data_IF_339930674962
#
_entry.id   IF_339930674962
#
_cell.length_a   1.000
_cell.length_b   1.000
_cell.length_c   1.000
_cell.angle_alpha   90.00
_cell.angle_beta   90.00
_cell.angle_gamma   90.00
#
_symmetry.space_group_name_H-M   'P 1'
#
loop_
_entity.id
_entity.type
_entity.pdbx_description
1 polymer ?
#
# COMPACT_ATOMS: atom_id res chain seq x y z
N UNK A 1 22.65 -18.37 24.18
CA UNK A 1 21.54 -18.91 23.71
C UNK A 1 20.93 -17.66 23.18
N UNK A 2 20.88 -17.69 21.82
CA UNK A 2 20.06 -16.77 20.82
C UNK A 2 18.75 -16.47 21.99
N UNK A 3 18.99 -14.66 21.96
CA UNK A 3 17.30 -14.49 22.78
C UNK A 3 16.22 -14.39 21.98
N UNK A 4 15.25 -14.91 22.50
CA UNK A 4 14.08 -15.16 21.90
C UNK A 4 13.76 -13.67 21.62
N UNK A 5 12.92 -13.66 20.18
CA UNK A 5 12.06 -12.58 19.48
C UNK A 5 11.38 -12.11 20.44
N UNK A 6 11.44 -10.08 20.41
CA UNK A 6 10.32 -9.76 21.27
C UNK A 6 8.93 -9.90 20.14
N UNK A 7 7.69 -9.52 20.78
CA UNK A 7 6.15 -9.48 20.32
C UNK A 7 6.31 -9.18 18.77
N UNK A 8 6.95 -7.56 19.25
CA UNK A 8 7.19 -6.14 18.30
C UNK A 8 7.81 -6.63 16.92
N UNK A 9 9.37 -7.26 17.60
CA UNK A 9 9.68 -8.19 16.59
C UNK A 9 9.48 -8.99 15.71
N UNK A 10 8.55 -10.33 16.27
CA UNK A 10 7.27 -10.83 15.14
C UNK A 10 6.32 -10.51 14.23
N UNK A 11 5.98 -9.21 14.65
CA UNK A 11 5.22 -8.19 14.27
C UNK A 11 5.64 -7.58 13.24
N UNK A 12 6.35 -7.23 13.12
CA UNK A 12 7.15 -6.55 11.98
C UNK A 12 7.94 -7.83 10.94
N UNK A 13 8.37 -8.51 11.28
CA UNK A 13 8.79 -9.66 10.51
C UNK A 13 7.52 -9.99 9.39
N UNK A 14 6.65 -10.26 10.52
CA UNK A 14 5.25 -10.84 9.76
C UNK A 14 4.65 -10.09 8.76
N UNK A 15 4.71 -8.54 9.08
CA UNK A 15 4.13 -7.78 8.48
C UNK A 15 4.87 -7.28 6.93
N UNK A 16 6.50 -8.00 7.35
CA UNK A 16 7.36 -7.42 5.71
C UNK A 16 6.67 -8.92 5.19
N UNK A 17 6.72 -9.90 5.42
CA UNK A 17 6.12 -10.97 4.41
C UNK A 17 4.73 -10.82 3.81
N UNK A 18 3.79 -10.34 4.80
CA UNK A 18 2.89 -10.18 4.39
C UNK A 18 2.92 -9.13 3.34
N UNK A 19 3.59 -7.75 3.03
CA UNK A 19 3.65 -6.86 2.57
C UNK A 19 4.61 -7.28 0.91
N UNK A 20 5.25 -7.79 1.07
CA UNK A 20 5.47 -9.08 -0.29
C UNK A 20 4.87 -9.35 -0.41
N UNK A 21 3.52 -10.55 0.13
CA UNK A 21 2.99 -11.25 -0.78
C UNK A 21 1.78 -10.63 -1.14
N UNK A 22 1.08 -9.47 -0.87
CA UNK A 22 0.18 -8.56 -1.37
C UNK A 22 0.74 -7.52 -2.16
N UNK A 23 2.03 -6.96 -2.25
CA UNK A 23 2.50 -6.53 -3.70
C UNK A 23 2.37 -7.53 -4.29
N UNK A 24 2.98 -8.69 -4.39
CA UNK A 24 2.85 -9.64 -5.68
C UNK A 24 1.85 -9.65 -6.25
N UNK A 25 0.50 -9.90 -5.19
CA UNK A 25 -0.55 -10.43 -5.56
C UNK A 25 -1.21 -8.86 -6.04
N UNK A 26 -0.95 -8.09 -5.31
CA UNK A 26 -1.69 -7.11 -5.96
C UNK A 26 -1.01 -6.71 -7.86
N UNK A 27 -0.04 -6.91 -8.13
CA UNK A 27 0.80 -6.75 -9.31
C UNK A 27 0.20 -8.28 -9.86
N UNK A 28 -0.37 -9.05 -9.84
CA UNK A 28 -0.06 -9.97 -10.45
C UNK A 28 -2.46 -10.06 -10.67
N UNK A 29 -2.98 -8.77 -9.80
CA UNK A 29 -4.24 -8.63 -10.23
C UNK A 29 -4.19 -7.79 -11.68
N UNK A 30 -3.58 -6.81 -11.10
CA UNK A 30 -3.40 -6.08 -12.16
C UNK A 30 -3.14 -6.29 -13.82
N UNK A 31 -2.27 -7.23 -13.77
CA UNK A 31 -2.55 -7.82 -14.96
C UNK A 31 -3.09 -9.03 -15.39
N UNK A 32 -3.90 -9.67 -15.03
CA UNK A 32 -4.73 -11.05 -15.00
C UNK A 32 -5.92 -10.35 -15.16
N UNK A 33 -6.86 -9.23 -14.24
CA UNK A 33 -8.03 -9.02 -13.64
C UNK A 33 -8.33 -7.53 -14.47
N UNK A 34 -8.99 -7.79 -15.11
CA UNK A 34 -9.70 -5.93 -15.40
C UNK A 34 -10.23 -4.86 -14.18
N UNK A 35 -9.82 -3.35 -14.62
CA UNK A 35 -9.68 -2.82 -13.19
C UNK A 35 -10.88 -2.71 -12.63
N UNK A 36 -12.20 -3.10 -13.30
CA UNK A 36 -13.59 -3.18 -12.27
C UNK A 36 -14.33 -4.75 -12.04
N UNK A 37 -12.81 -5.80 -12.34
CA UNK A 37 -13.45 -6.72 -11.62
C UNK A 37 -13.42 -7.02 -9.73
N UNK A 38 -14.26 -7.63 -9.06
CA UNK A 38 -14.37 -7.50 -7.95
C UNK A 38 -12.87 -8.10 -7.19
N UNK A 39 -12.64 -9.29 -7.60
CA UNK A 39 -11.70 -10.11 -7.22
C UNK A 39 -10.53 -9.27 -7.08
N UNK A 40 -10.24 -8.15 -8.01
CA UNK A 40 -8.79 -7.22 -7.67
C UNK A 40 -9.41 -6.02 -7.01
N UNK A 41 -10.66 -5.71 -6.53
CA UNK A 41 -10.84 -4.98 -5.49
C UNK A 41 -10.90 -5.87 -4.32
N UNK A 42 -11.49 -7.01 -3.49
CA UNK A 42 -11.03 -7.72 -3.00
C UNK A 42 -9.81 -7.60 -2.26
N UNK A 43 -8.64 -8.29 -3.33
CA UNK A 43 -7.13 -7.60 -2.94
C UNK A 43 -7.39 -6.71 -2.17
N UNK A 44 -7.73 -5.57 -2.30
CA UNK A 44 -7.38 -4.35 -1.67
C UNK A 44 -7.79 -4.26 -0.45
N UNK A 45 -9.11 -5.10 -0.64
CA UNK A 45 -9.50 -4.61 0.72
C UNK A 45 -8.96 -5.53 2.13
N UNK A 46 -8.42 -6.76 1.32
CA UNK A 46 -7.75 -7.70 2.18
C UNK A 46 -6.39 -6.80 2.75
N UNK A 47 -5.70 -6.38 2.16
CA UNK A 47 -4.46 -5.49 1.94
C UNK A 47 -4.73 -4.14 3.04
N UNK A 48 -5.89 -3.80 3.05
CA UNK A 48 -6.05 -2.87 3.57
C UNK A 48 -7.16 -3.17 5.65
N UNK A 49 -7.69 -4.22 5.64
CA UNK A 49 -7.84 -4.75 6.62
C UNK A 49 -6.46 -5.20 7.25
N UNK A 50 -5.43 -5.63 6.89
CA UNK A 50 -4.33 -5.91 7.23
C UNK A 50 -3.59 -4.68 7.62
N UNK A 51 -3.63 -3.38 6.87
CA UNK A 51 -3.05 -2.32 7.43
C UNK A 51 -3.54 -1.96 8.88
N UNK A 52 -5.24 -2.17 9.59
CA UNK A 52 -5.57 -2.19 10.78
C UNK A 52 -5.05 -2.78 11.32
N UNK A 53 -4.68 -4.17 11.32
CA UNK A 53 -4.27 -5.48 12.02
C UNK A 53 -2.84 -5.00 12.55
N UNK A 54 -2.11 -4.50 11.52
CA UNK A 54 -0.60 -4.34 11.58
C UNK A 54 -0.22 -2.95 11.96
N UNK A 55 -1.72 -1.79 12.57
CA UNK A 55 -1.57 -0.49 12.42
C UNK A 55 0.29 0.16 12.80
N UNK A 56 0.46 -0.86 14.03
CA UNK A 56 2.09 -0.41 14.38
C UNK A 56 3.14 -0.55 14.15
N UNK A 57 3.12 -1.57 12.96
CA UNK A 57 4.23 -1.86 12.01
C UNK A 57 4.35 -1.45 10.56
N UNK A 58 2.73 -1.16 10.01
CA UNK A 58 2.48 -1.24 9.02
C UNK A 58 3.45 0.60 8.38
N UNK A 59 3.37 0.99 6.95
CA UNK A 59 4.17 1.62 6.67
C UNK A 59 3.55 2.58 5.88
N UNK A 60 3.91 4.23 6.20
CA UNK A 60 2.77 5.28 5.10
C UNK A 60 3.34 5.06 3.71
N UNK A 61 4.37 4.46 3.25
CA UNK A 61 4.41 4.09 1.79
C UNK A 61 3.32 2.95 1.51
N UNK A 62 3.16 1.97 2.41
CA UNK A 62 2.01 0.94 1.90
C UNK A 62 0.87 1.54 1.82
N UNK A 63 0.29 2.20 2.92
CA UNK A 63 -0.51 3.05 3.10
C UNK A 63 -1.55 3.63 1.84
N UNK A 64 -0.14 4.92 1.46
CA UNK A 64 0.06 5.76 0.14
C UNK A 64 -0.49 4.12 -1.27
N UNK A 65 0.29 3.54 -1.11
CA UNK A 65 0.04 2.52 -2.34
C UNK A 65 -1.45 2.47 -2.68
N UNK A 66 -1.79 1.44 -1.66
CA UNK A 66 -3.31 1.05 -1.29
C UNK A 66 -4.29 2.31 -1.46
N UNK A 67 -4.24 3.33 -1.24
CA UNK A 67 -4.62 4.94 -1.00
C UNK A 67 -4.52 4.90 -2.56
N UNK A 68 -3.65 5.07 -3.54
CA UNK A 68 -3.80 5.30 -4.99
C UNK A 68 -4.30 4.43 -6.04
N UNK A 69 -3.86 2.95 -5.56
CA UNK A 69 -4.58 2.29 -6.16
C UNK A 69 -6.26 2.25 -5.89
N UNK A 70 -6.72 2.58 -4.85
CA UNK A 70 -7.83 2.84 -4.89
C UNK A 70 -8.41 3.81 -5.66
N UNK A 71 -7.65 4.89 -5.73
CA UNK A 71 -8.58 5.99 -5.92
C UNK A 71 -8.59 5.64 -7.85
N UNK A 72 -6.93 5.34 -8.60
CA UNK A 72 -7.18 4.80 -9.69
C UNK A 72 -8.55 3.72 -10.15
N UNK A 73 -8.89 2.87 -8.77
CA UNK A 73 -9.83 1.98 -9.08
C UNK A 73 -11.17 3.19 -9.27
N UNK A 74 -11.59 3.68 -8.33
CA UNK A 74 -12.79 4.41 -8.37
C UNK A 74 -12.70 5.12 -9.68
N UNK A 75 -11.27 5.97 -9.93
CA UNK A 75 -11.75 7.19 -11.58
C UNK A 75 -12.23 5.97 -12.45
N UNK A 76 -11.56 4.77 -12.83
CA UNK A 76 -11.75 3.80 -13.95
C UNK A 76 -13.33 3.36 -13.91
N UNK A 77 -14.06 3.36 -12.45
CA UNK A 77 -15.41 2.52 -12.22
C UNK A 77 -15.91 3.63 -12.39
N UNK A 78 -16.28 5.18 -12.47
CA UNK A 78 -16.61 6.59 -12.77
C UNK A 78 -16.95 6.41 -14.45
N UNK A 79 -15.68 5.62 -15.01
CA UNK A 79 -15.54 6.44 -16.38
C UNK A 79 -16.18 4.92 -17.33
N UNK A 80 -15.99 3.77 -16.65
CA UNK A 80 -17.17 2.67 -16.82
C UNK A 80 -18.43 2.51 -17.35
N UNK A 81 -19.26 3.14 -18.26
CA UNK A 81 -20.42 2.80 -18.88
C UNK A 81 -21.62 1.50 -18.20
N UNK A 82 -20.86 0.43 -18.22
CA UNK A 82 -21.80 -0.43 -17.18
C UNK A 82 -20.54 -1.48 -16.69
N UNK A 83 -20.87 -1.22 -15.23
CA UNK A 83 -20.24 -1.86 -14.14
C UNK A 83 -21.25 -3.37 -13.81
N UNK A 84 -20.64 -4.82 -14.21
CA UNK A 84 -21.71 -5.39 -13.59
C UNK A 84 -21.11 -5.22 -12.08
N UNK A 85 -22.00 -5.48 -11.37
CA UNK A 85 -21.83 -5.34 -9.84
C UNK A 85 -21.27 -3.72 -9.20
N UNK A 86 -21.68 -2.80 -9.94
CA UNK A 86 -21.35 -1.94 -9.81
C UNK A 86 -21.40 -1.12 -8.11
N UNK A 87 -22.61 -1.75 -7.51
CA UNK A 87 -22.81 -1.65 -5.93
C UNK A 87 -22.26 -1.76 -5.03
N UNK A 88 -21.37 -3.28 -5.13
CA UNK A 88 -20.23 -4.35 -4.85
C UNK A 88 -19.01 -3.38 -5.27
N UNK A 89 -18.53 -2.68 -5.53
CA UNK A 89 -17.35 -2.06 -6.53
C UNK A 89 -17.19 -0.99 -5.33
N UNK A 90 -18.68 -0.45 -5.35
CA UNK A 90 -18.83 0.82 -4.35
C UNK A 90 -18.29 0.68 -3.21
N UNK A 91 -18.79 -0.49 -2.44
CA UNK A 91 -18.90 -0.91 -1.35
C UNK A 91 -17.11 -1.26 -1.05
N UNK A 92 -16.66 -1.73 -1.98
CA UNK A 92 -15.11 -2.00 -1.51
C UNK A 92 -14.27 -1.04 -1.13
N UNK A 93 -14.48 -0.04 -2.16
CA UNK A 93 -13.63 1.05 -2.38
C UNK A 93 -14.18 1.85 -0.92
N UNK A 94 -14.97 1.81 -0.48
CA UNK A 94 -15.83 2.79 0.75
C UNK A 94 -15.10 2.11 1.76
N UNK A 95 -15.03 0.37 1.58
CA UNK A 95 -14.57 -0.23 2.45
C UNK A 95 -13.00 0.23 2.93
N UNK A 96 -12.32 0.30 1.75
CA UNK A 96 -10.77 0.35 1.77
C UNK A 96 -10.48 1.71 2.08
N UNK A 97 -11.19 3.13 1.88
CA UNK A 97 -10.99 4.38 2.66
C UNK A 97 -11.10 3.59 3.89
N UNK A 98 -12.16 3.52 4.71
CA UNK A 98 -12.31 3.79 6.05
C UNK A 98 -11.37 3.07 6.65
N UNK A 99 -11.11 1.57 6.41
CA UNK A 99 -9.82 0.83 6.35
C UNK A 99 -8.46 2.04 6.85
N UNK A 100 -8.01 2.82 5.94
CA UNK A 100 -6.62 3.44 5.55
C UNK A 100 -7.27 4.58 6.66
N UNK A 101 -8.40 4.96 6.63
CA UNK A 101 -8.31 6.08 7.97
C UNK A 101 -8.41 5.65 9.39
N UNK A 102 -8.79 4.38 9.73
CA UNK A 102 -8.86 3.74 10.76
C UNK A 102 -7.30 3.09 11.56
N UNK A 103 -6.57 2.19 10.10
CA UNK A 103 -5.66 1.86 10.14
C UNK A 103 -4.45 3.15 10.47
N UNK A 104 -4.51 4.83 10.03
CA UNK A 104 -3.58 5.74 10.52
C UNK A 104 -4.39 6.18 12.16
N UNK A 105 -5.38 6.33 12.14
CA UNK A 105 -5.84 6.70 13.27
C UNK A 105 -5.51 5.33 14.82
N UNK A 106 -5.27 4.45 14.11
CA UNK A 106 -4.31 3.55 15.16
C UNK A 106 -3.07 3.51 15.11
N UNK A 107 -2.51 3.78 14.09
CA UNK A 107 -1.46 4.13 14.05
C UNK A 107 -0.63 4.94 15.04
N UNK A 108 -1.02 6.68 14.89
CA UNK A 108 -1.14 7.56 15.64
C UNK A 108 -1.91 7.48 17.25
N UNK A 109 -2.12 6.11 17.46
CA UNK A 109 -2.53 6.05 19.10
C UNK A 109 -1.57 5.24 19.50
N UNK A 110 -1.13 4.44 18.45
CA UNK A 110 0.11 3.39 19.27
C UNK A 110 1.66 4.54 18.99
N UNK A 111 1.43 5.83 18.86
CA UNK A 111 2.84 6.22 18.97
C UNK A 111 3.57 6.27 17.73
N UNK A 112 2.79 5.90 16.47
CA UNK A 112 3.58 6.28 15.21
C UNK A 112 3.59 8.04 14.48
N UNK A 113 4.31 8.56 14.68
CA UNK A 113 4.21 9.78 13.53
C UNK A 113 4.03 9.80 12.72
N UNK A 114 2.76 9.78 12.04
CA UNK A 114 2.75 9.53 10.71
C UNK A 114 3.13 11.28 10.36
N UNK A 115 4.10 10.96 9.67
CA UNK A 115 4.63 12.39 9.20
C UNK A 115 3.69 12.53 7.53
N UNK A 116 2.72 13.18 7.35
CA UNK A 116 1.83 13.32 6.42
C UNK A 116 2.95 14.22 5.15
N UNK A 117 3.01 13.88 4.25
CA UNK A 117 4.14 14.02 3.22
C UNK A 117 3.53 15.69 2.69
N UNK A 118 3.74 16.79 3.79
CA UNK A 118 3.72 18.23 3.27
C UNK A 118 4.34 18.65 1.53
N UNK A 119 3.62 18.91 1.00
CA UNK A 119 3.93 19.43 -0.24
C UNK A 119 5.40 20.25 -0.46
N UNK A 120 5.87 19.64 -0.89
CA UNK A 120 7.68 20.23 -0.98
C UNK A 120 7.66 21.68 -1.89
N UNK A 121 7.83 22.87 -0.90
CA UNK A 121 8.04 24.24 -1.29
C UNK A 121 9.73 24.37 -1.63
N UNK A 122 9.67 24.13 -2.70
CA UNK A 122 11.13 24.85 -3.41
C UNK A 122 11.80 25.29 -2.78
N UNK A 123 13.23 25.11 -2.16
CA UNK A 123 14.51 26.29 -2.08
C UNK A 123 15.60 25.20 -1.56
N UNK A 124 16.50 25.58 -2.41
CA UNK A 124 17.57 25.20 -2.96
C UNK A 124 19.50 25.61 -1.48
N UNK A 125 19.53 24.77 -0.55
CA UNK A 125 21.35 24.98 -0.86
C UNK A 125 21.73 23.89 0.01
N UNK A 126 22.79 23.68 -1.00
CA UNK A 126 24.09 22.46 -0.82
C UNK A 126 24.90 22.74 0.08
N UNK A 127 25.52 21.68 0.84
CA UNK A 127 26.70 21.08 0.86
C UNK A 127 27.40 19.65 1.36
N UNK A 128 28.30 18.82 0.35
CA UNK A 128 28.64 17.43 0.05
C UNK A 128 29.46 17.76 1.68
N UNK A 129 30.38 16.10 1.69
CA UNK A 129 29.90 14.55 1.38
C UNK A 129 30.43 13.35 2.22
N UNK A 130 30.43 12.38 2.25
CA UNK A 130 30.01 11.41 1.67
C UNK A 130 29.81 9.84 2.68
N UNK A 131 29.27 8.63 1.83
CA UNK A 131 29.02 7.24 2.05
C UNK A 131 29.42 7.00 3.36
N UNK A 132 28.61 5.65 3.04
CA UNK A 132 27.55 4.66 2.72
C UNK A 132 26.36 4.50 3.13
N UNK A 133 24.94 4.04 3.06
CA UNK A 133 24.93 2.46 2.14
C UNK A 133 23.27 2.43 1.75
N UNK A 134 23.00 2.81 0.73
CA UNK A 134 21.39 3.13 0.25
C UNK A 134 20.95 1.90 -0.40
N UNK A 135 20.29 1.22 0.57
CA UNK A 135 19.64 -0.37 -0.23
C UNK A 135 18.22 0.39 -0.91
N UNK A 136 18.93 0.96 -2.13
CA UNK A 136 17.70 1.12 -2.92
C UNK A 136 16.51 0.18 -3.40
N UNK A 137 15.31 0.37 -3.44
CA UNK A 137 14.50 -0.44 -3.79
C UNK A 137 14.71 -1.42 -5.20
N UNK A 138 14.39 -2.30 -5.71
CA UNK A 138 14.80 -2.82 -6.85
C UNK A 138 13.87 -2.38 -8.16
N UNK A 139 14.93 -1.84 -8.99
CA UNK A 139 14.43 -1.20 -10.31
C UNK A 139 13.44 -2.36 -11.30
N UNK A 140 12.46 -1.93 -11.69
CA UNK A 140 11.25 -2.42 -12.63
C UNK A 140 12.19 -2.65 -13.96
N UNK A 141 12.73 -3.93 -13.80
CA UNK A 141 12.81 -4.84 -15.19
C UNK A 141 11.69 -4.62 -15.97
N UNK A 142 11.82 -3.85 -17.19
CA UNK A 142 11.09 -3.88 -18.44
C UNK A 142 11.65 -5.44 -19.34
N UNK A 143 10.82 -6.21 -18.90
CA UNK A 143 10.12 -7.45 -19.30
C UNK A 143 8.94 -7.14 -20.40
N UNK A 144 9.75 -7.03 -21.71
CA UNK A 144 9.11 -7.36 -23.19
C UNK A 144 8.23 -5.94 -23.75
N UNK A 145 9.22 -5.28 -24.13
CA UNK A 145 9.05 -4.64 -25.28
C UNK A 145 9.74 -6.06 -26.66
N UNK A 146 8.54 -6.36 -27.17
CA UNK A 146 8.95 -7.17 -28.39
C UNK A 146 7.59 -8.65 -28.20
N UNK A 147 6.60 -8.31 -28.92
CA UNK A 147 5.58 -9.05 -29.90
C UNK A 147 4.90 -7.95 -30.54
#
# INVERSE_FOLDING_TARGET
>A
MPRKPTHQQVRKDTWTRITHSFSYLWAAATQLWKPYELDRLDVLCSWSYLCIQFADVASEEVLAVIESSKDLSKEVLSNVIVIENGHQANQRLLTVERNLRDARALAEKLGKRIVKPTAAEDTQTATASPADEYLSPPIAKKWCDGI
#
